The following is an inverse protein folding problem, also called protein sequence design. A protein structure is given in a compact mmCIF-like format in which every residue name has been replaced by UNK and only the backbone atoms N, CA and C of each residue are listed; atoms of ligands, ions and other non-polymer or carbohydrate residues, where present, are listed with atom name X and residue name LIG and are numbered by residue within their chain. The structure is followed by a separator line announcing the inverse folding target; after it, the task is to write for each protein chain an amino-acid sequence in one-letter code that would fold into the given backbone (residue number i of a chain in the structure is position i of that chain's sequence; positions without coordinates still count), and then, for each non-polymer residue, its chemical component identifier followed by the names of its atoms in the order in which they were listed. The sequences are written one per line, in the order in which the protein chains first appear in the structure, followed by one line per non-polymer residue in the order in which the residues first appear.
data_IF_454203746284
#
_entry.id   IF_454203746284
#
_cell.length_a   1.000
_cell.length_b   1.000
_cell.length_c   1.000
_cell.angle_alpha   90.00
_cell.angle_beta   90.00
_cell.angle_gamma   90.00
#
_symmetry.space_group_name_H-M   'P 1'
#
loop_
_entity.id
_entity.type
_entity.pdbx_description
1 polymer ?
#
# COMPACT_ATOMS: atom_id res chain seq x y z
N UNK A 1 3.81 38.61 21.15
CA UNK A 1 4.41 37.07 21.97
C UNK A 1 3.85 35.61 21.59
N UNK A 2 4.64 35.26 20.65
CA UNK A 2 4.45 34.15 19.63
C UNK A 2 4.14 32.66 20.26
N UNK A 3 3.27 32.12 20.89
CA UNK A 3 3.69 30.86 21.38
C UNK A 3 3.84 29.81 20.62
N UNK A 4 5.06 29.53 20.30
CA UNK A 4 5.36 27.79 19.50
C UNK A 4 5.20 26.89 20.37
N UNK A 5 3.94 26.20 20.03
CA UNK A 5 3.69 24.74 20.73
C UNK A 5 5.11 24.02 19.74
N UNK A 6 5.62 23.67 19.86
CA UNK A 6 6.62 22.47 19.96
C UNK A 6 5.85 21.05 20.16
N UNK A 7 4.98 20.81 18.90
CA UNK A 7 4.65 19.11 19.32
C UNK A 7 5.90 18.49 18.71
N UNK A 8 6.12 17.82 19.58
CA UNK A 8 6.74 16.29 19.98
C UNK A 8 6.15 15.30 18.98
N UNK A 9 6.82 15.21 17.80
CA UNK A 9 5.98 14.25 17.16
C UNK A 9 6.55 12.81 17.54
N UNK A 10 6.17 11.88 18.45
CA UNK A 10 6.53 10.77 18.74
C UNK A 10 6.20 9.68 17.86
N UNK A 11 8.05 9.27 16.94
CA UNK A 11 8.36 8.58 15.61
C UNK A 11 8.08 7.20 16.52
N UNK A 12 7.64 6.68 17.16
CA UNK A 12 7.50 5.23 17.86
C UNK A 12 6.12 4.87 16.81
N UNK A 13 6.35 3.71 16.04
CA UNK A 13 4.83 3.15 15.18
C UNK A 13 3.65 2.82 16.34
N UNK A 14 2.96 2.83 15.66
CA UNK A 14 1.79 2.78 16.63
C UNK A 14 1.54 1.45 16.40
N UNK A 15 1.01 0.98 18.19
CA UNK A 15 0.91 -0.45 18.66
C UNK A 15 0.49 -1.59 16.95
N UNK A 16 -0.27 -0.93 16.60
CA UNK A 16 -1.01 -2.22 15.51
C UNK A 16 0.24 -2.26 14.72
N UNK A 17 1.08 -1.95 14.28
CA UNK A 17 2.88 -1.67 13.65
C UNK A 17 3.30 -3.00 14.63
N UNK A 18 3.53 -3.60 15.68
CA UNK A 18 4.18 -4.07 16.37
C UNK A 18 3.06 -5.69 16.47
N UNK A 19 1.98 -5.19 16.06
CA UNK A 19 0.96 -6.72 15.39
C UNK A 19 1.30 -7.49 14.25
N UNK A 20 1.39 -6.23 13.54
CA UNK A 20 2.06 -6.55 11.83
C UNK A 20 3.53 -7.04 11.76
N UNK A 21 4.13 -6.79 12.64
CA UNK A 21 5.63 -7.22 13.11
C UNK A 21 6.03 -7.92 14.50
N UNK A 22 5.87 -8.98 14.28
CA UNK A 22 6.12 -9.63 15.85
C UNK A 22 8.05 -9.72 15.26
N UNK A 23 8.57 -9.48 16.46
CA UNK A 23 10.34 -10.27 16.66
C UNK A 23 9.92 -11.09 16.13
N UNK A 24 11.20 -12.11 15.43
CA UNK A 24 11.19 -12.57 15.16
C UNK A 24 11.44 -13.82 15.90
N UNK A 25 10.44 -14.85 16.69
CA UNK A 25 10.53 -15.90 17.85
C UNK A 25 9.02 -15.81 18.19
N UNK A 26 8.03 -15.72 18.16
CA UNK A 26 6.98 -15.76 18.64
C UNK A 26 5.76 -16.49 18.32
N UNK A 27 5.46 -17.72 18.46
CA UNK A 27 4.11 -18.55 17.52
C UNK A 27 3.11 -17.27 16.74
N UNK A 28 3.31 -18.50 15.51
CA UNK A 28 1.90 -18.25 14.84
C UNK A 28 0.59 -17.41 15.02
N UNK A 29 0.61 -16.32 15.46
CA UNK A 29 -0.85 -15.81 15.86
C UNK A 29 -1.20 -15.89 14.49
N UNK A 30 -2.36 -16.16 14.41
CA UNK A 30 -3.43 -15.61 12.86
C UNK A 30 -3.20 -13.96 12.93
N UNK A 31 -2.57 -13.43 11.81
CA UNK A 31 -2.24 -12.43 11.36
C UNK A 31 -3.79 -11.85 10.92
N UNK A 32 -4.49 -11.23 12.09
CA UNK A 32 -5.51 -10.36 11.31
C UNK A 32 -5.49 -9.33 10.39
N UNK A 33 -5.65 -9.07 9.86
CA UNK A 33 -5.03 -7.55 9.21
C UNK A 33 -5.88 -6.21 9.64
N UNK A 34 -5.21 -4.97 9.78
CA UNK A 34 -5.90 -4.18 10.68
C UNK A 34 -6.40 -3.03 10.08
N UNK A 35 -7.69 -2.75 10.05
CA UNK A 35 -8.01 -1.48 9.32
C UNK A 35 -8.31 -0.14 10.27
N UNK A 36 -8.20 1.11 9.36
CA UNK A 36 -7.83 2.23 9.50
C UNK A 36 -8.90 2.79 8.94
N UNK A 37 -10.08 3.82 9.47
CA UNK A 37 -11.14 4.58 8.41
C UNK A 37 -10.24 6.21 8.27
N UNK A 38 -9.69 6.06 7.14
CA UNK A 38 -9.43 7.46 7.07
C UNK A 38 -9.92 8.26 7.10
N UNK A 39 -9.19 9.65 7.13
CA UNK A 39 -9.95 10.85 7.36
C UNK A 39 -9.37 11.79 6.30
N UNK A 40 -10.68 11.98 5.06
CA UNK A 40 -10.67 12.64 4.19
C UNK A 40 -10.43 14.27 4.49
N UNK A 41 -9.05 14.69 4.06
CA UNK A 41 -8.55 15.56 3.71
C UNK A 41 -8.05 16.82 2.42
N UNK A 42 -7.98 15.14 1.58
CA UNK A 42 -7.47 15.25 0.40
C UNK A 42 -7.98 16.09 -0.73
N UNK A 43 -7.16 16.94 -1.58
CA UNK A 43 -7.75 17.68 -2.69
C UNK A 43 -7.77 17.17 -3.66
N UNK A 44 -6.88 16.40 -3.92
CA UNK A 44 -6.23 15.18 -5.42
C UNK A 44 -7.24 14.29 -5.91
N UNK A 45 -7.38 14.86 -7.37
CA UNK A 45 -8.07 14.04 -7.74
C UNK A 45 -8.06 12.62 -8.09
N UNK A 46 -6.70 12.72 -8.69
CA UNK A 46 -6.24 11.36 -8.81
C UNK A 46 -6.05 10.21 -7.13
N UNK A 47 -7.13 9.22 -7.76
CA UNK A 47 -7.19 8.46 -6.39
C UNK A 47 -6.19 7.72 -5.78
N UNK A 48 -4.86 7.49 -6.20
CA UNK A 48 -3.92 6.78 -5.56
C UNK A 48 -2.99 7.63 -4.49
N UNK A 49 -3.05 8.99 -5.21
CA UNK A 49 -2.91 10.38 -4.39
C UNK A 49 -3.62 10.54 -3.02
N UNK A 50 -4.74 10.69 -3.01
CA UNK A 50 -5.65 10.92 -2.54
C UNK A 50 -5.56 10.17 -1.54
N UNK A 51 -5.32 8.47 -1.64
CA UNK A 51 -5.61 7.61 -0.72
C UNK A 51 -4.07 7.55 -0.23
N UNK A 52 -3.24 7.83 -0.69
CA UNK A 52 -1.71 8.53 0.50
C UNK A 52 -1.93 9.44 1.01
N UNK A 53 -2.33 10.45 0.81
CA UNK A 53 -2.37 11.55 1.30
C UNK A 53 -3.58 11.63 2.75
N UNK A 54 -4.72 11.13 2.73
CA UNK A 54 -5.64 10.54 3.57
C UNK A 54 -5.19 9.39 4.76
N UNK A 55 -4.39 8.74 4.28
CA UNK A 55 -4.03 7.58 5.47
C UNK A 55 -2.75 8.32 5.89
N UNK A 56 -1.99 8.49 5.34
CA UNK A 56 -0.69 9.46 5.80
C UNK A 56 -1.33 10.67 6.97
N UNK A 57 -2.35 11.47 6.42
CA UNK A 57 -2.85 12.26 7.75
C UNK A 57 -3.78 11.19 8.65
N UNK A 58 -4.21 10.38 8.30
CA UNK A 58 -4.77 9.94 9.61
C UNK A 58 -3.78 9.31 10.60
N UNK A 59 -3.11 8.78 10.16
CA UNK A 59 -2.05 7.81 10.67
C UNK A 59 -0.65 8.83 11.88
N UNK A 60 -0.52 9.95 11.12
CA UNK A 60 0.75 10.84 11.60
C UNK A 60 0.37 12.69 11.72
N UNK A 61 -0.92 12.27 11.60
CA UNK A 61 -1.42 14.31 11.22
C UNK A 61 -1.17 14.98 10.57
N UNK A 62 0.27 14.83 9.72
CA UNK A 62 0.88 15.55 8.63
C UNK A 62 0.22 15.16 7.13
N UNK A 63 0.11 16.88 6.65
CA UNK A 63 -0.44 17.04 4.78
C UNK A 63 1.24 16.77 4.21
N UNK A 64 1.26 15.58 3.67
CA UNK A 64 2.53 15.39 2.65
C UNK A 64 2.20 15.58 1.53
N UNK A 65 2.88 15.85 0.69
CA UNK A 65 2.56 16.30 -1.05
C UNK A 65 2.92 14.55 -1.68
N UNK A 66 1.95 14.43 -2.42
CA UNK A 66 2.21 13.16 -3.22
C UNK A 66 3.34 13.40 -3.83
N UNK A 67 4.46 12.36 -4.55
CA UNK A 67 5.76 11.79 -4.82
C UNK A 67 6.33 12.94 -3.79
N UNK A 68 6.32 12.96 -2.32
CA UNK A 68 7.15 13.74 -1.66
C UNK A 68 8.46 12.49 -1.44
N UNK A 69 7.89 11.31 -2.15
CA UNK A 69 9.19 10.56 -1.91
C UNK A 69 10.02 9.40 -3.56
N UNK A 70 10.85 9.96 -3.74
CA UNK A 70 11.41 9.14 -4.85
C UNK A 70 10.71 7.95 -5.27
N UNK A 71 10.64 7.79 -6.65
CA UNK A 71 9.55 6.43 -6.78
C UNK A 71 10.38 5.30 -7.16
N UNK A 72 11.53 5.15 -7.21
CA UNK A 72 12.34 3.81 -7.29
C UNK A 72 12.55 3.69 -5.51
N UNK A 73 12.55 3.97 -4.71
CA UNK A 73 12.61 3.76 -3.33
C UNK A 73 10.99 2.63 -2.80
N UNK A 74 10.01 2.44 -3.68
CA UNK A 74 9.08 1.62 -3.40
C UNK A 74 7.90 1.86 -2.16
N UNK A 75 8.59 2.74 -1.49
CA UNK A 75 7.76 2.74 -0.33
C UNK A 75 6.74 4.75 -0.31
N UNK A 76 5.98 4.68 -0.08
CA UNK A 76 5.36 5.86 0.05
C UNK A 76 5.21 6.73 1.05
N UNK A 77 5.46 5.59 2.62
CA UNK A 77 5.83 6.14 3.78
C UNK A 77 6.57 5.87 4.55
N UNK A 78 8.40 6.28 4.18
CA UNK A 78 9.39 5.42 4.43
C UNK A 78 9.82 5.09 5.91
N UNK A 79 8.99 6.02 6.95
CA UNK A 79 8.68 5.97 8.51
C UNK A 79 8.60 4.36 8.79
N UNK A 80 7.52 4.00 8.22
CA UNK A 80 7.04 2.70 8.26
C UNK A 80 7.17 1.50 7.19
N UNK A 81 8.21 1.61 6.14
CA UNK A 81 8.19 0.89 5.08
C UNK A 81 6.76 0.59 4.59
N UNK A 82 6.11 1.33 4.12
CA UNK A 82 4.69 1.23 3.86
C UNK A 82 4.57 1.78 2.20
N UNK A 83 3.98 0.90 1.52
CA UNK A 83 3.45 1.18 0.51
C UNK A 83 1.86 1.32 0.70
N UNK A 84 1.03 2.53 -0.17
CA UNK A 84 -0.25 2.77 -0.03
C UNK A 84 -0.44 2.67 -1.23
N UNK A 85 -1.53 1.81 -1.38
CA UNK A 85 -2.43 1.47 -2.63
C UNK A 85 -3.94 1.49 -2.68
N UNK A 86 -4.41 1.90 -3.96
CA UNK A 86 -5.95 2.08 -3.91
C UNK A 86 -6.56 1.83 -5.42
N UNK A 87 -7.90 1.18 -5.43
CA UNK A 87 -8.49 0.89 -6.63
C UNK A 87 -7.56 1.24 -8.14
N UNK A 88 -7.63 0.07 -8.95
CA UNK A 88 -6.88 0.12 -10.02
C UNK A 88 -5.37 0.94 -10.39
N UNK A 89 -4.62 0.47 -9.23
CA UNK A 89 -3.65 0.43 -9.26
C UNK A 89 -2.83 -0.44 -9.79
N UNK A 90 -1.13 -0.58 -10.36
CA UNK A 90 -0.23 -0.89 -11.09
C UNK A 90 1.02 -1.63 -10.35
N UNK A 91 1.15 -2.81 -9.96
CA UNK A 91 2.28 -3.10 -9.68
C UNK A 91 3.43 -3.00 -10.67
N UNK A 92 3.86 -2.14 -9.80
CA UNK A 92 5.56 -1.50 -10.68
C UNK A 92 4.91 -0.68 -12.01
N UNK A 93 5.80 0.48 -12.10
CA UNK A 93 5.62 0.62 -14.22
C UNK A 93 6.21 -0.09 -14.73
N UNK A 94 5.68 -0.97 -15.78
CA UNK A 94 6.06 -1.50 -16.51
C UNK A 94 7.72 -2.00 -17.20
N UNK A 95 8.23 -0.91 -17.00
CA UNK A 95 9.69 -0.57 -17.56
C UNK A 95 10.46 -0.80 -16.43
N UNK A 96 10.39 -1.06 -15.08
CA UNK A 96 10.81 -1.73 -14.01
C UNK A 96 11.14 -3.15 -14.20
N UNK A 97 10.04 -4.03 -14.23
CA UNK A 97 9.57 -5.37 -13.89
C UNK A 97 9.93 -6.13 -15.66
N UNK A 98 11.09 -7.14 -15.63
CA UNK A 98 11.53 -7.74 -16.87
C UNK A 98 10.51 -9.39 -16.80
N UNK A 99 10.40 -9.72 -15.59
CA UNK A 99 9.32 -11.36 -16.03
C UNK A 99 8.25 -11.21 -17.02
N UNK A 100 8.27 -11.94 -17.46
CA UNK A 100 7.11 -12.14 -18.78
C UNK A 100 5.51 -13.14 -18.04
N UNK A 101 5.74 -13.50 -16.84
CA UNK A 101 4.81 -14.43 -16.17
C UNK A 101 4.33 -13.80 -15.08
N UNK A 102 3.12 -13.91 -15.06
CA UNK A 102 2.24 -13.20 -13.89
C UNK A 102 3.53 -13.65 -12.64
N UNK A 103 3.36 -14.86 -11.78
CA UNK A 103 4.27 -15.20 -10.62
C UNK A 103 5.80 -14.67 -10.57
N UNK A 104 5.94 -14.60 -11.68
CA UNK A 104 7.10 -14.03 -11.82
C UNK A 104 7.51 -11.98 -11.89
N UNK A 105 6.29 -11.55 -12.12
CA UNK A 105 6.70 -10.04 -12.09
C UNK A 105 6.19 -10.10 -10.29
N UNK A 106 5.53 -10.85 -9.97
CA UNK A 106 4.82 -10.76 -8.45
C UNK A 106 6.21 -10.78 -7.18
N UNK A 107 7.09 -11.87 -7.99
CA UNK A 107 8.27 -11.94 -7.15
C UNK A 107 9.37 -10.65 -7.11
N UNK A 108 9.53 -10.54 -8.74
CA UNK A 108 10.31 -9.72 -9.15
C UNK A 108 9.87 -8.39 -8.18
N UNK A 109 8.71 -7.52 -8.29
CA UNK A 109 8.37 -6.59 -7.49
C UNK A 109 8.99 -6.80 -5.61
N UNK A 110 8.56 -8.34 -5.28
CA UNK A 110 9.27 -8.43 -3.69
C UNK A 110 10.40 -8.47 -3.76
N UNK A 111 11.44 -8.78 -4.68
CA UNK A 111 12.81 -8.78 -4.40
C UNK A 111 13.09 -7.25 -4.33
N UNK A 112 12.52 -6.15 -5.29
CA UNK A 112 12.96 -4.90 -5.52
C UNK A 112 12.08 -3.95 -4.43
N UNK A 113 11.06 -3.43 -3.79
CA UNK A 113 10.35 -3.10 -2.92
C UNK A 113 11.26 -2.67 -1.80
N UNK A 114 11.21 -1.76 -1.51
CA UNK A 114 11.65 -1.40 0.10
C UNK A 114 10.80 -1.85 1.38
N UNK A 115 9.31 -1.79 1.12
CA UNK A 115 8.38 -1.68 1.86
C UNK A 115 8.44 -2.95 2.52
N UNK A 116 7.62 -2.95 3.88
CA UNK A 116 7.13 -3.87 4.82
C UNK A 116 5.75 -4.29 4.75
N UNK A 117 5.25 -3.10 4.75
CA UNK A 117 3.57 -2.98 4.92
C UNK A 117 3.01 -2.69 3.87
N UNK A 118 2.00 -3.06 3.54
CA UNK A 118 1.00 -2.55 2.75
C UNK A 118 -0.13 -2.43 2.79
N UNK A 119 -0.56 -0.80 2.70
CA UNK A 119 -2.04 -0.56 2.55
C UNK A 119 -2.63 -0.73 1.40
N UNK A 120 -4.22 -1.15 1.32
CA UNK A 120 -5.15 -0.88 0.24
C UNK A 120 -6.30 -0.51 0.61
N UNK A 121 -6.04 0.91 0.21
CA UNK A 121 -7.09 2.51 0.40
C UNK A 121 -8.56 1.98 -0.28
N UNK A 122 -9.89 1.73 0.02
CA UNK A 122 -11.14 1.57 -0.45
C UNK A 122 -11.22 2.82 -1.11
N UNK A 123 -12.16 2.73 -2.30
CA UNK A 123 -13.28 3.83 -2.32
C UNK A 123 -14.27 4.70 -1.64
N UNK A 124 -14.44 3.80 -0.23
CA UNK A 124 -14.77 4.46 1.09
C UNK A 124 -14.13 4.88 2.27
N UNK A 125 -12.38 4.81 1.92
CA UNK A 125 -11.35 5.27 2.98
C UNK A 125 -11.59 4.24 4.16
N UNK A 126 -11.39 3.17 3.73
CA UNK A 126 -11.08 1.76 4.87
C UNK A 126 -9.91 1.27 4.04
N UNK A 127 -8.57 1.89 5.09
CA UNK A 127 -7.37 1.18 4.50
C UNK A 127 -7.23 0.06 5.23
N UNK A 128 -7.13 -1.34 4.98
CA UNK A 128 -6.44 -2.72 4.97
C UNK A 128 -4.93 -2.81 5.46
N UNK A 129 -4.70 -2.46 6.38
CA UNK A 129 -3.23 -3.00 6.71
C UNK A 129 -3.18 -4.70 6.19
N UNK A 130 -1.69 -5.03 5.53
CA UNK A 130 -1.39 -5.95 5.32
C UNK A 130 0.20 -6.17 5.06
N UNK A 131 0.15 -7.33 6.13
CA UNK A 131 1.75 -7.79 5.93
C UNK A 131 2.32 -8.36 4.18
N UNK A 132 3.35 -9.03 4.20
CA UNK A 132 3.96 -9.54 2.85
C UNK A 132 2.88 -10.93 2.34
N UNK A 133 2.84 -11.66 3.79
CA UNK A 133 1.72 -12.45 3.03
C UNK A 133 0.61 -12.33 2.84
N UNK A 134 0.04 -11.67 3.31
CA UNK A 134 -1.36 -11.64 3.20
C UNK A 134 -1.62 -10.35 2.23
N UNK A 135 -0.81 -9.12 1.72
CA UNK A 135 -0.53 -9.04 0.51
C UNK A 135 0.20 -9.47 -0.75
N UNK A 136 0.96 -10.53 -0.98
CA UNK A 136 1.12 -11.43 -1.98
C UNK A 136 -0.66 -11.98 -2.11
N UNK A 137 -0.85 -12.97 -1.17
CA UNK A 137 -2.35 -13.61 -1.62
C UNK A 137 -3.45 -12.85 -2.00
N UNK A 138 -3.28 -11.25 -1.86
CA UNK A 138 -4.30 -10.31 -2.50
C UNK A 138 -3.96 -10.31 -3.54
N UNK A 139 -2.58 -10.20 -3.93
CA UNK A 139 -2.08 -9.92 -5.48
C UNK A 139 -2.56 -10.90 -6.54
N UNK A 140 -2.48 -12.41 -5.75
CA UNK A 140 -2.43 -13.58 -6.68
C UNK A 140 -4.39 -13.54 -6.71
N UNK A 141 -5.46 -13.16 -5.76
CA UNK A 141 -6.16 -13.36 -5.69
C UNK A 141 -6.94 -12.69 -6.78
N UNK A 142 -6.66 -11.22 -6.88
CA UNK A 142 -7.22 -10.01 -7.39
C UNK A 142 -5.97 -9.70 -8.45
N UNK A 143 -5.29 -9.80 -8.49
CA UNK A 143 -4.59 -9.32 -9.80
C UNK A 143 -4.67 -9.83 -11.15
N UNK A 144 -4.64 -9.10 -12.19
CA UNK A 144 -4.79 -9.01 -13.44
C UNK A 144 -3.56 -9.11 -14.72
N UNK A 145 -3.09 -10.37 -15.07
CA UNK A 145 -1.43 -9.98 -15.65
C UNK A 145 -2.10 -9.84 -17.28
N UNK A 146 -1.80 -8.72 -17.69
CA UNK A 146 -1.73 -7.66 -18.73
C UNK A 146 -0.40 -7.79 -19.67
N UNK A 147 -0.63 -7.81 -21.05
CA UNK A 147 0.91 -7.28 -21.71
C UNK A 147 -0.03 -5.59 -22.41
N UNK A 148 0.82 -4.59 -21.97
CA UNK A 148 0.55 -3.21 -22.76
C UNK A 148 0.92 -3.41 -24.08
N UNK A 149 -0.08 -2.80 -24.26
CA UNK A 149 0.31 -1.84 -26.18
C UNK A 149 1.68 -1.98 -26.74
N UNK A 150 1.47 -1.96 -27.80
CA UNK A 150 2.83 -2.10 -28.71
C UNK A 150 3.11 -0.97 -28.54
N UNK A 151 2.64 0.59 -28.61
CA UNK A 151 2.94 1.58 -28.31
C UNK A 151 3.36 2.09 -26.92
N UNK A 152 3.23 1.32 -25.77
CA UNK A 152 3.73 1.05 -24.49
C UNK A 152 5.04 -0.02 -24.18
N UNK A 153 5.25 0.02 -24.99
CA UNK A 153 6.55 -1.00 -25.39
C UNK A 153 6.22 -2.54 -25.20
N UNK A 154 4.77 -2.72 -25.26
CA UNK A 154 4.78 -4.82 -25.06
C UNK A 154 4.89 -5.33 -23.88
N UNK A 155 5.23 -4.65 -22.89
CA UNK A 155 5.95 -4.86 -21.68
C UNK A 155 4.54 -5.88 -20.84
N UNK A 156 5.19 -6.40 -20.36
CA UNK A 156 3.91 -7.54 -19.04
C UNK A 156 3.51 -6.62 -17.34
N UNK A 157 2.43 -6.50 -17.51
CA UNK A 157 2.45 -5.59 -16.22
C UNK A 157 1.17 -6.51 -15.37
N UNK A 158 1.12 -6.44 -13.67
CA UNK A 158 0.37 -7.20 -13.14
C UNK A 158 -0.84 -5.62 -12.55
N UNK A 159 -2.14 -5.45 -13.25
CA UNK A 159 -2.86 -4.56 -13.02
C UNK A 159 -4.10 -4.98 -11.52
N UNK A 160 -4.18 -4.36 -11.00
CA UNK A 160 -5.83 -4.18 -10.28
C UNK A 160 -6.76 -3.92 -10.74
N UNK A 161 -7.70 -4.64 -10.89
CA UNK A 161 -9.32 -4.46 -11.13
C UNK A 161 -9.52 -3.18 -10.67
N UNK A 162 -10.73 -2.40 -10.89
CA UNK A 162 -11.61 -1.22 -10.01
C UNK A 162 -11.98 -1.99 -8.94
N UNK A 163 -12.13 -1.94 -7.54
CA UNK A 163 -12.60 -2.26 -6.51
C UNK A 163 -14.32 -3.07 -6.57
N UNK A 164 -14.05 -4.23 -6.03
CA UNK A 164 -15.21 -5.15 -6.41
C UNK A 164 -16.17 -5.52 -5.28
N UNK A 165 -17.10 -5.74 -5.09
CA UNK A 165 -17.91 -6.64 -3.92
C UNK A 165 -17.31 -7.60 -3.49
N UNK A 166 -16.30 -8.89 -3.86
CA UNK A 166 -15.98 -9.64 -4.15
C UNK A 166 -14.76 -9.61 -3.45
N UNK A 167 -14.24 -8.40 -3.75
CA UNK A 167 -12.59 -7.59 -3.07
C UNK A 167 -12.72 -7.36 -1.78
N UNK A 168 -13.56 -6.58 -1.85
CA UNK A 168 -14.26 -6.25 -0.31
C UNK A 168 -14.61 -6.86 0.45
N UNK A 169 -15.42 -8.20 0.17
CA UNK A 169 -15.76 -9.19 1.17
C UNK A 169 -14.60 -9.79 1.60
N UNK A 170 -13.66 -10.27 0.31
CA UNK A 170 -12.52 -11.08 0.79
C UNK A 170 -11.76 -9.73 2.18
N UNK A 171 -11.18 -8.50 1.98
CA UNK A 171 -10.69 -8.18 3.07
C UNK A 171 -11.37 -7.87 4.20
N UNK A 172 -12.61 -7.62 3.85
CA UNK A 172 -13.33 -7.99 5.73
C UNK A 172 -13.29 -9.06 6.33
N UNK A 173 -13.52 -10.20 5.26
CA UNK A 173 -13.44 -11.54 6.55
C UNK A 173 -11.55 -11.30 7.12
N UNK A 174 -10.91 -10.74 6.12
CA UNK A 174 -9.97 -11.08 6.94
C UNK A 174 -9.05 -10.29 7.65
N UNK A 175 -10.06 -8.87 8.29
CA UNK A 175 -9.68 -7.82 9.22
C UNK A 175 -10.20 -7.89 10.71
#
# INVERSE_FOLDING_TARGET
MQIFFAFSIDKRPPLWYNKVYPERGTEREAHTMTTIQTTNISTYTNAGARAEQNLIYTICGQIRAHDSVPFDKGSDYPEWHMSIKSSRFTLASGHMMQSTTFSGQIEEYFERTASKVWAYVTEQGTAYIMNETEFRTFLYTFGKFEQDSARNGGKYKVRFPRETKAMLAWLAMRA
#
